data_IF_978782641257
#
_entry.id   IF_978782641257
#
_cell.length_a   1.000
_cell.length_b   1.000
_cell.length_c   1.000
_cell.angle_alpha   90.00
_cell.angle_beta   90.00
_cell.angle_gamma   90.00
#
_symmetry.space_group_name_H-M   'P 1'
#
loop_
_entity.id
_entity.type
_entity.pdbx_description
1 polymer ?
#
# COMPACT_ATOMS: atom_id res chain seq x y z
N UNK A 1 23.29 15.70 -4.93
CA UNK A 1 22.97 14.17 -4.65
C UNK A 1 23.53 13.02 -4.66
N UNK A 2 24.26 12.80 -3.69
CA UNK A 2 25.21 11.56 -4.30
C UNK A 2 24.18 10.41 -4.63
N UNK A 3 24.99 9.31 -5.27
CA UNK A 3 24.92 8.04 -6.17
C UNK A 3 24.07 7.50 -4.83
N UNK A 4 24.54 7.73 -3.63
CA UNK A 4 24.54 6.91 -2.54
C UNK A 4 22.73 6.80 -1.89
N UNK A 5 22.87 8.39 -1.98
CA UNK A 5 21.24 8.47 -1.52
C UNK A 5 20.28 8.97 -2.14
N UNK A 6 20.86 8.62 -3.68
CA UNK A 6 19.93 8.47 -4.44
C UNK A 6 19.51 6.77 -4.75
N UNK A 7 20.08 5.90 -4.12
CA UNK A 7 19.56 4.83 -4.49
C UNK A 7 19.08 4.12 -3.11
N UNK A 8 19.55 4.48 -1.90
CA UNK A 8 18.25 4.49 -0.74
C UNK A 8 17.37 5.11 -0.72
N UNK A 9 16.95 6.10 -1.05
CA UNK A 9 16.07 7.19 -1.25
C UNK A 9 15.09 6.12 -2.35
N UNK A 10 15.13 5.56 -3.47
CA UNK A 10 14.70 4.81 -4.50
C UNK A 10 14.08 3.81 -3.83
N UNK A 11 15.04 2.89 -3.00
CA UNK A 11 14.53 1.68 -2.10
C UNK A 11 13.76 1.35 -0.97
N UNK A 12 13.99 3.19 -0.53
CA UNK A 12 12.77 3.46 0.74
C UNK A 12 11.05 3.63 0.09
N UNK A 13 11.35 4.52 -1.17
CA UNK A 13 10.44 4.84 -1.71
C UNK A 13 9.72 3.50 -1.95
N UNK A 14 10.31 2.73 -3.10
CA UNK A 14 10.11 1.27 -3.08
C UNK A 14 8.69 0.57 -2.21
N UNK A 15 9.72 0.79 -1.13
CA UNK A 15 9.18 -0.17 0.21
C UNK A 15 8.05 0.40 0.74
N UNK A 16 8.06 1.89 0.77
CA UNK A 16 6.49 2.78 1.08
C UNK A 16 5.49 2.57 -0.07
N UNK A 17 5.48 2.61 -1.13
CA UNK A 17 4.73 1.83 -2.31
C UNK A 17 4.07 0.55 -2.13
N UNK A 18 5.06 -0.24 -2.51
CA UNK A 18 4.83 -1.85 -1.55
C UNK A 18 4.18 -2.16 -0.59
N UNK A 19 4.45 -1.86 0.48
CA UNK A 19 4.00 -1.57 1.84
C UNK A 19 2.54 -1.16 1.50
N UNK A 20 2.46 -0.20 1.23
CA UNK A 20 1.01 0.26 1.00
C UNK A 20 0.19 -0.22 0.14
N UNK A 21 0.45 -0.73 -1.06
CA UNK A 21 -0.35 -1.56 -1.39
C UNK A 21 -0.54 -2.75 -1.15
N UNK A 22 -0.02 -3.26 -0.17
CA UNK A 22 -0.40 -4.95 0.20
C UNK A 22 -1.17 -4.75 1.31
N UNK A 23 -1.03 -3.41 2.38
CA UNK A 23 -2.09 -3.23 3.32
C UNK A 23 -3.29 -3.07 2.84
N UNK A 24 -2.97 -1.73 1.85
CA UNK A 24 -4.43 -1.64 0.56
C UNK A 24 -5.54 -2.58 0.45
N UNK A 25 -4.44 -3.82 -0.29
CA UNK A 25 -5.08 -4.66 -0.48
C UNK A 25 -5.88 -5.41 0.71
N UNK A 26 -4.83 -5.62 1.62
CA UNK A 26 -5.69 -6.38 3.41
C UNK A 26 -6.92 -5.76 3.33
N UNK A 27 -6.47 -4.69 3.52
CA UNK A 27 -7.85 -3.58 4.21
C UNK A 27 -9.28 -3.57 3.14
N UNK A 28 -9.14 -3.90 1.54
CA UNK A 28 -9.80 -3.92 0.92
C UNK A 28 -10.77 -5.48 1.02
N UNK A 29 -9.51 -6.34 1.14
CA UNK A 29 -10.06 -7.91 1.24
C UNK A 29 -10.83 -7.95 2.37
N UNK A 30 -10.43 -7.69 3.88
CA UNK A 30 -11.44 -7.73 4.87
C UNK A 30 -12.81 -6.93 4.72
N UNK A 31 -12.85 -5.94 4.19
CA UNK A 31 -14.24 -4.78 4.21
C UNK A 31 -14.79 -5.13 2.99
N UNK A 32 -14.26 -6.06 1.96
CA UNK A 32 -15.38 -7.34 1.08
C UNK A 32 -15.56 -7.97 1.70
N UNK A 33 -15.25 -8.56 2.12
CA UNK A 33 -15.63 -10.10 3.15
C UNK A 33 -16.58 -10.01 4.23
N UNK A 34 -16.77 -8.68 5.10
CA UNK A 34 -17.48 -7.98 6.21
C UNK A 34 -18.65 -7.90 5.27
N UNK A 35 -18.36 -7.38 4.45
CA UNK A 35 -19.41 -6.54 3.78
C UNK A 35 -20.39 -7.49 2.60
N UNK A 36 -19.71 -8.85 2.54
CA UNK A 36 -20.47 -9.76 2.02
C UNK A 36 -22.23 -9.94 1.97
N UNK A 37 -22.50 -9.91 3.03
CA UNK A 37 -24.09 -10.32 3.60
C UNK A 37 -24.68 -9.19 3.51
N UNK A 38 -24.31 -7.25 3.16
CA UNK A 38 -24.78 -6.34 2.93
C UNK A 38 -24.73 -6.34 1.42
N UNK A 39 -23.85 -6.78 0.24
CA UNK A 39 -23.97 -6.87 -0.88
C UNK A 39 -24.90 -7.80 -1.80
N UNK A 40 -25.11 -8.86 -0.80
CA UNK A 40 -25.94 -10.35 -1.16
C UNK A 40 -27.13 -9.47 -1.09
N UNK A 41 -27.98 -8.60 -0.23
CA UNK A 41 -29.36 -8.53 0.40
C UNK A 41 -29.63 -7.32 -1.07
N UNK A 42 -28.51 -6.34 -0.90
CA UNK A 42 -29.11 -5.34 -2.04
C UNK A 42 -29.05 -5.58 -3.47
N UNK A 43 -28.19 -6.37 -4.00
CA UNK A 43 -28.18 -7.27 -5.19
C UNK A 43 -29.47 -7.80 -5.62
N UNK A 44 -29.89 -8.41 -4.14
CA UNK A 44 -31.73 -9.38 -4.47
C UNK A 44 -32.48 -8.10 -4.48
N UNK A 45 -32.38 -7.15 -3.57
CA UNK A 45 -33.26 -5.99 -4.06
C UNK A 45 -33.12 -5.01 -5.41
N UNK A 46 -32.00 -5.01 -5.85
CA UNK A 46 -31.66 -4.58 -7.13
C UNK A 46 -31.88 -5.45 -8.59
N UNK A 47 -32.45 -6.47 -7.92
CA UNK A 47 -32.77 -7.79 -9.18
C UNK A 47 -34.53 -7.50 -9.22
N UNK A 48 -35.05 -7.65 -8.22
CA UNK A 48 -36.48 -7.52 -7.98
C UNK A 48 -37.11 -6.27 -8.79
N UNK A 49 -36.27 -4.77 -8.88
CA UNK A 49 -36.83 -3.59 -9.58
C UNK A 49 -36.63 -3.78 -11.08
N UNK A 50 -35.66 -5.05 -11.98
CA UNK A 50 -34.90 -4.79 -13.03
C UNK A 50 -35.21 -6.02 -13.94
N UNK A 51 -36.03 -6.70 -13.51
CA UNK A 51 -36.08 -8.00 -14.00
C UNK A 51 -35.39 -8.58 -15.26
N UNK A 52 -34.03 -8.56 -14.94
CA UNK A 52 -32.77 -8.93 -15.80
C UNK A 52 -32.19 -9.80 -14.92
N UNK A 53 -31.63 -11.12 -14.82
CA UNK A 53 -31.05 -12.03 -14.58
C UNK A 53 -29.69 -12.25 -15.01
N UNK A 54 -28.85 -11.28 -14.70
CA UNK A 54 -27.34 -11.22 -15.12
C UNK A 54 -26.05 -11.64 -13.63
N UNK A 55 -26.18 -12.77 -13.36
CA UNK A 55 -24.83 -12.76 -12.37
C UNK A 55 -23.73 -12.37 -12.91
N UNK A 56 -23.04 -12.53 -13.67
CA UNK A 56 -22.31 -11.70 -14.47
C UNK A 56 -22.13 -10.48 -14.88
N UNK A 57 -23.23 -9.54 -15.09
CA UNK A 57 -23.41 -8.35 -14.87
C UNK A 57 -23.57 -7.51 -13.59
N UNK A 58 -23.86 -8.28 -12.69
CA UNK A 58 -23.92 -7.96 -11.25
C UNK A 58 -23.00 -7.82 -10.54
N UNK A 59 -21.70 -8.90 -10.95
CA UNK A 59 -20.78 -8.84 -10.61
C UNK A 59 -19.89 -7.80 -11.14
N UNK A 60 -19.96 -7.45 -12.14
CA UNK A 60 -19.37 -6.32 -12.97
C UNK A 60 -19.72 -4.84 -12.38
N UNK A 61 -21.37 -4.49 -12.38
CA UNK A 61 -21.78 -3.32 -11.41
C UNK A 61 -21.15 -3.35 -9.90
N UNK A 62 -20.93 -4.47 -9.05
CA UNK A 62 -20.46 -4.50 -7.70
C UNK A 62 -19.16 -4.18 -7.75
N UNK A 63 -18.31 -4.32 -8.71
CA UNK A 63 -17.09 -4.31 -8.74
C UNK A 63 -16.94 -2.58 -9.24
N UNK A 64 -17.64 -2.24 -10.19
CA UNK A 64 -17.37 -0.79 -10.40
C UNK A 64 -18.14 0.13 -9.76
N UNK A 65 -18.72 -0.12 -8.84
CA UNK A 65 -19.64 0.32 -7.15
C UNK A 65 -18.47 0.68 -6.63
N UNK A 66 -17.33 -0.40 -5.80
CA UNK A 66 -16.94 -0.96 -5.16
C UNK A 66 -15.15 0.30 -5.56
N UNK A 67 -14.83 0.19 -6.65
CA UNK A 67 -13.91 0.97 -7.16
C UNK A 67 -14.35 2.64 -7.39
N UNK A 68 -15.98 2.95 -7.51
CA UNK A 68 -16.29 4.33 -7.20
C UNK A 68 -15.97 4.98 -5.62
N UNK A 69 -16.56 3.68 -4.58
CA UNK A 69 -16.42 4.40 -3.29
C UNK A 69 -15.65 4.21 -2.97
N UNK A 70 -14.35 3.24 -3.61
CA UNK A 70 -13.14 3.35 -2.70
C UNK A 70 -11.95 4.29 -3.75
N UNK A 71 -12.15 4.79 -4.61
CA UNK A 71 -11.41 5.87 -5.24
C UNK A 71 -10.91 6.92 -3.89
N UNK A 72 -11.63 7.59 -3.59
CA UNK A 72 -11.85 8.38 -2.35
C UNK A 72 -11.32 7.83 -0.71
N UNK A 73 -11.59 7.24 -0.89
CA UNK A 73 -11.22 6.40 0.76
C UNK A 73 -10.00 5.96 0.20
N UNK A 74 -9.12 5.73 -0.42
CA UNK A 74 -7.66 5.37 -0.65
C UNK A 74 -6.65 6.74 -0.30
N UNK A 75 -6.95 7.90 -0.96
CA UNK A 75 -6.47 8.82 -0.30
C UNK A 75 -7.04 9.49 1.09
N UNK A 76 -8.13 8.88 1.97
CA UNK A 76 -8.32 9.08 3.49
C UNK A 76 -7.66 7.79 4.17
N UNK A 77 -7.69 6.83 3.44
CA UNK A 77 -6.82 5.93 4.11
C UNK A 77 -5.27 5.82 3.93
N UNK A 78 -4.43 6.49 3.19
CA UNK A 78 -3.33 7.37 2.79
C UNK A 78 -2.78 7.94 4.05
N UNK A 79 -3.81 8.84 3.96
CA UNK A 79 -3.51 9.92 5.14
C UNK A 79 -3.25 9.27 7.01
N UNK A 80 -4.46 8.13 7.51
CA UNK A 80 -4.25 7.07 8.47
C UNK A 80 -2.80 6.45 8.62
N UNK A 81 -2.27 5.83 7.43
CA UNK A 81 -1.41 4.65 7.50
C UNK A 81 -0.39 5.37 7.02
N UNK A 82 -0.07 6.51 6.73
CA UNK A 82 1.04 7.00 6.11
C UNK A 82 2.35 7.08 7.26
N UNK A 83 2.01 7.29 8.72
CA UNK A 83 3.16 6.94 9.83
C UNK A 83 3.36 5.95 10.07
N UNK A 84 2.86 4.69 9.92
CA UNK A 84 2.74 3.44 10.29
C UNK A 84 3.99 2.79 8.76
N UNK A 85 3.46 3.09 7.83
CA UNK A 85 3.81 2.73 6.37
C UNK A 85 5.33 3.36 6.39
N UNK A 86 5.24 4.84 6.42
CA UNK A 86 6.71 5.07 6.29
C UNK A 86 7.66 4.62 7.42
N UNK A 87 7.04 4.12 8.84
CA UNK A 87 8.59 3.42 9.59
C UNK A 87 8.49 2.40 9.43
N UNK A 88 7.56 1.09 8.99
CA UNK A 88 7.58 -0.30 8.44
C UNK A 88 8.43 0.16 7.54
N UNK A 89 8.38 0.69 6.41
CA UNK A 89 9.20 1.11 4.91
C UNK A 89 10.56 1.00 5.51
N UNK A 90 10.95 1.88 7.08
CA UNK A 90 12.33 1.85 6.80
C UNK A 90 12.70 1.27 7.34
N UNK A 91 12.15 0.45 8.73
CA UNK A 91 12.39 -0.94 8.94
C UNK A 91 13.08 -1.85 8.05
N UNK A 92 11.95 -2.20 6.51
CA UNK A 92 12.35 -2.78 5.40
C UNK A 92 13.67 -2.89 5.22
N UNK A 93 13.60 -1.25 4.82
CA UNK A 93 15.11 -0.67 4.05
C UNK A 93 16.13 -0.93 4.80
N UNK A 94 16.42 -0.51 6.00
CA UNK A 94 17.02 -1.16 7.18
C UNK A 94 17.86 -1.94 6.85
N UNK A 95 16.57 -3.00 6.91
CA UNK A 95 16.63 -4.55 6.96
C UNK A 95 17.32 -5.21 5.82
N UNK A 96 16.96 -4.80 4.69
CA UNK A 96 17.21 -5.29 3.65
C UNK A 96 18.62 -4.54 3.29
N UNK A 97 19.60 -3.62 3.70
CA UNK A 97 20.94 -2.92 3.52
C UNK A 97 21.34 -3.77 4.73
N UNK A 98 21.33 -4.17 5.46
CA UNK A 98 21.93 -4.71 6.53
C UNK A 98 22.35 -6.80 5.99
N UNK A 99 21.42 -7.36 5.59
CA UNK A 99 21.54 -8.46 4.41
C UNK A 99 21.99 -8.48 3.94
N UNK A 100 21.96 -7.34 2.89
CA UNK A 100 22.91 -7.56 1.39
C UNK A 100 24.51 -6.92 1.96
N UNK A 101 24.46 -6.59 3.25
CA UNK A 101 25.74 -5.98 3.93
C UNK A 101 26.47 -4.61 3.28
N UNK A 102 25.72 -3.68 2.83
CA UNK A 102 25.48 -2.31 2.02
C UNK A 102 25.73 -1.36 3.15
N UNK A 103 25.07 -1.71 4.81
CA UNK A 103 26.34 -0.78 5.82
C UNK A 103 27.36 -1.21 5.96
N UNK A 104 27.60 -2.24 6.15
CA UNK A 104 29.09 -2.56 6.21
C UNK A 104 29.80 -1.98 5.46
N UNK A 105 29.66 -2.54 3.80
CA UNK A 105 30.62 -1.74 3.00
C UNK A 105 30.63 0.21 2.91
N UNK A 106 29.69 0.59 3.24
CA UNK A 106 29.63 1.82 3.78
C UNK A 106 30.50 2.58 4.88
N UNK A 107 30.44 1.58 5.98
CA UNK A 107 31.35 2.00 7.19
C UNK A 107 32.95 1.04 6.96
N UNK A 108 33.09 0.46 5.80
CA UNK A 108 34.17 0.05 5.77
C UNK A 108 34.89 1.18 4.43
N UNK A 109 34.17 1.50 3.99
CA UNK A 109 34.75 3.11 2.82
C UNK A 109 34.72 3.90 4.17
N UNK A 110 35.26 4.51 5.26
CA UNK A 110 35.31 5.29 5.92
C UNK A 110 34.26 6.75 6.07
N UNK A 111 32.55 6.21 5.40
CA UNK A 111 31.84 7.31 5.69
C UNK A 111 30.92 6.71 6.79
N UNK A 112 30.38 8.12 7.31
CA UNK A 112 29.44 7.64 8.42
C UNK A 112 28.29 7.28 8.54
N UNK A 113 27.70 6.75 9.16
CA UNK A 113 26.14 5.84 8.98
C UNK A 113 25.61 7.31 9.33
N UNK A 114 25.47 7.77 9.80
CA UNK A 114 24.27 9.12 9.81
C UNK A 114 23.50 9.59 8.47
N UNK A 115 24.76 9.57 7.62
CA UNK A 115 24.85 9.83 6.05
C UNK A 115 23.61 9.17 5.83
N UNK A 116 23.67 7.86 6.18
CA UNK A 116 22.02 6.85 5.25
C UNK A 116 20.87 7.41 5.95
N UNK A 117 20.87 7.98 7.06
CA UNK A 117 19.48 8.75 7.86
C UNK A 117 19.15 9.71 6.71
N UNK A 118 19.69 10.72 6.59
CA UNK A 118 19.19 11.73 5.85
C UNK A 118 18.50 11.58 4.54
N UNK A 119 18.79 10.68 3.36
CA UNK A 119 17.99 10.38 2.14
C UNK A 119 16.04 9.68 2.81
N UNK A 120 16.84 9.11 4.09
CA UNK A 120 15.18 8.52 4.39
C UNK A 120 14.47 9.67 5.29
N UNK A 121 14.80 10.48 5.97
CA UNK A 121 14.27 12.06 7.03
C UNK A 121 14.00 13.11 5.67
N UNK A 122 14.31 13.23 4.34
CA UNK A 122 14.24 14.02 3.14
C UNK A 122 13.23 13.96 1.89
N UNK A 123 12.83 12.30 2.19
CA UNK A 123 12.60 11.65 1.01
C UNK A 123 10.88 11.89 1.46
#
# INVERSE_FOLDING_TARGET
MSLLDRYIARQFLTNVVVLFVILFCFIITIDVSLNIDRFSRIATELMASQGQSGFLKRASLTSMLILDLWWPRLLQLFNYMLGLVMVAAMGFTCSQMVRHRELVAILASGQSLMRVARPVLLA
#
